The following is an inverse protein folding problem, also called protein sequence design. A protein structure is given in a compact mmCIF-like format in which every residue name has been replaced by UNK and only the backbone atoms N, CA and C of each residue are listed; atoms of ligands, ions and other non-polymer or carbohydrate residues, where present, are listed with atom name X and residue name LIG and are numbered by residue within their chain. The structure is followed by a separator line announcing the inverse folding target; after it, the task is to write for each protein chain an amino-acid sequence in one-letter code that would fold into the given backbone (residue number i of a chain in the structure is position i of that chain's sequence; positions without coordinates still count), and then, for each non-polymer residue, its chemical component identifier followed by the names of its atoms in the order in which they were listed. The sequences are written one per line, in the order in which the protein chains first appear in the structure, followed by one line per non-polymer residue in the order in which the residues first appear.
data_IF_152065907234
#
_entry.id   IF_152065907234
#
_cell.length_a   1.000
_cell.length_b   1.000
_cell.length_c   1.000
_cell.angle_alpha   90.00
_cell.angle_beta   90.00
_cell.angle_gamma   90.00
#
_symmetry.space_group_name_H-M   'P 1'
#
loop_
_entity.id
_entity.type
_entity.pdbx_description
1 polymer ?
#
# COMPACT_ATOMS: atom_id res chain seq x y z
N UNK A 1 -14.87 27.20 48.53
CA UNK A 1 -13.71 27.24 48.06
C UNK A 1 -13.04 25.80 46.98
N UNK A 2 -13.44 24.84 48.24
CA UNK A 2 -12.77 23.49 47.31
C UNK A 2 -13.35 23.02 46.19
N UNK A 3 -15.14 23.39 45.87
CA UNK A 3 -16.12 22.78 45.03
C UNK A 3 -15.45 23.75 43.66
N UNK A 4 -15.40 25.16 43.43
CA UNK A 4 -15.15 25.64 42.81
C UNK A 4 -13.47 25.11 42.11
N UNK A 5 -12.47 24.80 42.70
CA UNK A 5 -11.77 24.18 42.11
C UNK A 5 -11.52 22.92 41.38
N UNK A 6 -12.01 21.86 42.20
CA UNK A 6 -12.47 20.86 42.02
C UNK A 6 -13.23 21.09 40.09
N UNK A 7 -14.23 21.84 40.07
CA UNK A 7 -14.46 22.32 38.25
C UNK A 7 -13.55 22.91 37.55
N UNK A 8 -12.51 23.38 38.00
CA UNK A 8 -11.80 24.26 36.99
C UNK A 8 -10.67 22.48 36.32
N UNK A 9 -10.42 21.89 37.72
CA UNK A 9 -9.46 20.73 37.38
C UNK A 9 -10.04 19.96 36.60
N UNK A 10 -11.71 19.41 36.67
CA UNK A 10 -12.26 18.77 35.88
C UNK A 10 -12.84 19.73 34.41
N UNK A 11 -12.99 20.39 34.49
CA UNK A 11 -12.75 21.66 32.96
C UNK A 11 -11.32 21.27 31.87
N UNK A 12 -9.90 21.53 32.80
CA UNK A 12 -8.85 21.42 32.53
C UNK A 12 -8.88 20.02 32.00
N UNK A 13 -8.64 19.06 32.47
CA UNK A 13 -8.85 17.71 31.99
C UNK A 13 -9.24 17.04 30.75
N UNK A 14 -10.95 17.85 30.88
CA UNK A 14 -11.84 17.47 29.94
C UNK A 14 -11.33 18.06 28.65
N UNK A 15 -11.02 19.46 28.40
CA UNK A 15 -9.88 19.89 27.64
C UNK A 15 -9.06 19.63 27.20
N UNK A 16 -7.83 18.83 28.11
CA UNK A 16 -7.07 18.28 27.42
C UNK A 16 -7.29 17.12 26.55
N UNK A 17 -8.41 16.12 27.46
CA UNK A 17 -8.60 15.03 26.60
C UNK A 17 -9.14 15.56 24.98
N UNK A 18 -10.28 16.30 25.02
CA UNK A 18 -10.99 16.90 23.67
C UNK A 18 -9.76 17.04 22.69
N UNK A 19 -8.22 17.76 23.37
CA UNK A 19 -7.09 18.13 22.12
C UNK A 19 -6.65 17.27 21.70
N UNK A 20 -6.11 15.98 22.89
CA UNK A 20 -5.77 14.50 22.15
C UNK A 20 -6.73 14.02 20.97
N UNK A 21 -7.73 13.88 21.35
CA UNK A 21 -8.82 13.42 20.34
C UNK A 21 -8.83 13.69 18.97
N UNK A 22 -8.89 15.21 18.78
CA UNK A 22 -8.37 16.20 17.58
C UNK A 22 -7.37 16.08 16.82
N UNK A 23 -6.30 15.29 17.29
CA UNK A 23 -5.09 14.87 16.56
C UNK A 23 -5.68 13.71 15.80
N UNK A 24 -6.01 14.09 14.45
CA UNK A 24 -6.38 12.80 13.50
C UNK A 24 -4.70 12.13 13.59
N UNK A 25 -4.66 10.96 13.80
CA UNK A 25 -3.39 9.80 13.86
C UNK A 25 -3.46 9.53 12.49
N UNK A 26 -2.38 10.22 11.81
CA UNK A 26 -1.89 9.51 10.19
C UNK A 26 -1.51 8.12 10.71
N UNK A 27 -2.00 7.23 9.91
CA UNK A 27 -2.10 5.32 9.80
C UNK A 27 -1.60 5.50 8.50
N UNK A 28 -0.22 5.11 8.17
CA UNK A 28 0.19 5.03 6.70
C UNK A 28 1.20 3.66 6.81
N UNK A 29 0.64 2.16 6.59
CA UNK A 29 1.68 1.60 6.94
C UNK A 29 1.29 -0.13 6.13
N UNK A 30 3.08 -0.08 6.24
CA UNK A 30 3.25 -1.72 5.34
C UNK A 30 2.61 -2.73 5.50
N UNK A 31 1.45 -3.44 4.51
CA UNK A 31 0.10 -4.50 5.27
C UNK A 31 0.65 -5.83 3.97
N UNK A 32 0.58 -6.89 4.43
CA UNK A 32 0.76 -8.02 3.64
C UNK A 32 -0.97 -8.41 2.94
N UNK A 33 -0.77 -8.88 2.28
CA UNK A 33 -2.31 -9.09 0.90
C UNK A 33 -1.76 -10.28 -0.22
N UNK A 34 -2.93 -11.26 -0.01
CA UNK A 34 -2.44 -12.08 -1.31
C UNK A 34 -3.18 -11.83 -2.63
N UNK A 35 -2.19 -12.22 -3.70
CA UNK A 35 -2.13 -11.98 -5.09
C UNK A 35 -2.00 -13.15 -5.84
N UNK A 36 -2.89 -13.52 -6.89
CA UNK A 36 -2.65 -14.36 -7.73
C UNK A 36 -2.02 -13.73 -8.80
N UNK A 37 -1.08 -14.68 -9.11
CA UNK A 37 -0.06 -14.57 -10.41
C UNK A 37 0.39 -15.41 -11.08
N UNK A 38 0.19 -14.86 -12.66
CA UNK A 38 0.30 -15.76 -13.77
C UNK A 38 1.50 -15.18 -14.05
N UNK A 39 2.39 -15.62 -15.06
CA UNK A 39 3.15 -16.12 -16.14
C UNK A 39 3.74 -17.05 -17.08
N UNK A 40 3.54 -16.32 -18.13
CA UNK A 40 4.08 -17.18 -19.62
C UNK A 40 4.92 -16.94 -19.33
N UNK A 41 5.62 -18.46 -20.33
CA UNK A 41 7.27 -18.39 -20.94
C UNK A 41 6.94 -18.58 -22.73
N UNK A 42 7.39 -18.02 -23.20
CA UNK A 42 7.43 -18.20 -24.78
C UNK A 42 8.92 -18.27 -25.08
N UNK A 43 8.49 -19.34 -26.53
CA UNK A 43 10.14 -19.22 -27.08
C UNK A 43 10.45 -18.05 -27.80
N UNK A 44 11.86 -18.26 -28.96
CA UNK A 44 12.41 -17.64 -29.66
C UNK A 44 11.14 -16.88 -30.72
N UNK A 45 10.29 -17.30 -31.27
CA UNK A 45 9.00 -17.12 -32.09
C UNK A 45 8.51 -16.72 -31.62
N UNK A 46 8.09 -16.79 -30.47
CA UNK A 46 6.90 -16.12 -29.70
C UNK A 46 5.59 -17.31 -29.40
N UNK A 47 6.23 -18.32 -29.76
CA UNK A 47 4.94 -19.33 -29.07
C UNK A 47 5.23 -19.60 -27.74
N UNK A 48 4.07 -20.09 -26.81
CA UNK A 48 3.81 -20.45 -25.45
C UNK A 48 4.45 -21.75 -25.75
N UNK A 49 5.56 -21.43 -24.25
CA UNK A 49 5.77 -22.78 -23.90
C UNK A 49 5.34 -23.33 -22.69
N UNK A 50 4.84 -22.32 -21.52
CA UNK A 50 4.38 -23.02 -20.41
C UNK A 50 3.40 -21.90 -19.63
N UNK A 51 2.54 -22.02 -19.37
CA UNK A 51 1.74 -20.81 -18.31
C UNK A 51 2.10 -21.41 -16.76
N UNK A 52 2.39 -21.03 -16.03
CA UNK A 52 2.92 -21.10 -14.24
C UNK A 52 1.77 -19.96 -13.37
N UNK A 53 0.94 -20.69 -12.31
CA UNK A 53 0.50 -19.29 -11.53
C UNK A 53 0.89 -19.88 -10.29
N UNK A 54 0.31 -19.19 -9.37
CA UNK A 54 0.50 -19.38 -7.68
C UNK A 54 -0.14 -18.23 -7.10
N UNK A 55 -0.80 -18.50 -5.55
CA UNK A 55 -1.00 -17.48 -4.81
C UNK A 55 0.10 -17.11 -4.16
N UNK A 56 0.32 -15.60 -3.93
CA UNK A 56 1.76 -14.71 -3.39
C UNK A 56 1.52 -14.27 -2.34
N UNK A 57 2.07 -14.23 -0.96
CA UNK A 57 1.79 -12.70 -0.47
C UNK A 57 2.77 -12.02 -0.97
N UNK A 58 2.31 -10.48 -0.78
CA UNK A 58 2.78 -9.28 -1.46
C UNK A 58 2.74 -8.42 -0.70
N UNK A 59 3.10 -7.48 -0.54
CA UNK A 59 3.23 -5.84 0.38
C UNK A 59 2.22 -5.04 -0.10
N UNK A 60 1.33 -4.14 0.36
CA UNK A 60 0.80 -3.02 -0.09
C UNK A 60 0.91 -1.96 0.96
N UNK A 61 0.97 -1.01 0.87
CA UNK A 61 1.11 0.72 1.60
C UNK A 61 -0.99 0.60 1.78
N UNK A 62 -1.09 1.00 2.91
CA UNK A 62 -2.36 0.81 3.27
C UNK A 62 -2.79 1.97 4.28
N UNK A 63 -3.80 3.35 4.34
CA UNK A 63 -3.68 3.70 5.61
C UNK A 63 -4.32 5.24 5.25
N UNK A 64 -4.86 6.25 6.09
CA UNK A 64 -4.48 7.22 6.10
C UNK A 64 -4.00 8.77 6.65
N UNK A 65 -3.69 9.34 5.55
CA UNK A 65 -3.05 10.90 5.58
C UNK A 65 -3.45 12.13 5.74
N UNK A 66 -2.89 12.84 6.87
CA UNK A 66 -3.79 14.33 7.01
C UNK A 66 -3.74 15.19 5.58
N UNK A 67 -5.21 15.27 5.40
CA UNK A 67 -4.97 16.50 4.09
C UNK A 67 -6.06 17.21 4.10
N UNK A 68 -6.46 18.49 3.55
CA UNK A 68 -7.13 19.76 3.74
C UNK A 68 -7.35 20.74 2.94
N UNK A 69 -8.35 20.91 2.66
CA UNK A 69 -8.83 21.83 1.68
C UNK A 69 -9.31 22.93 2.18
N UNK A 70 -8.78 24.47 1.66
CA UNK A 70 -9.21 25.82 2.43
C UNK A 70 -9.63 26.38 1.25
N UNK A 71 -10.91 27.64 1.15
CA UNK A 71 -11.69 28.02 -0.28
C UNK A 71 -10.01 29.27 -0.07
N UNK A 72 -9.85 29.64 -1.49
CA UNK A 72 -8.88 30.53 -1.69
C UNK A 72 -9.40 31.21 -2.96
N UNK A 73 -9.07 32.92 -2.95
CA UNK A 73 -8.74 33.55 -4.06
C UNK A 73 -7.58 33.75 -5.36
N UNK A 74 -6.76 33.01 -4.40
CA UNK A 74 -5.71 33.11 -5.07
C UNK A 74 -5.23 31.84 -6.20
N UNK A 75 -6.24 30.96 -5.89
CA UNK A 75 -6.10 29.55 -6.79
C UNK A 75 -7.02 29.82 -7.97
N UNK A 76 -6.74 29.34 -9.19
CA UNK A 76 -7.77 29.12 -10.01
C UNK A 76 -9.46 28.74 -9.67
N UNK A 77 -8.87 26.98 -9.25
CA UNK A 77 -9.79 26.22 -8.57
C UNK A 77 -10.73 26.84 -7.57
N UNK A 78 -10.49 27.77 -6.66
CA UNK A 78 -11.42 28.56 -5.60
C UNK A 78 -10.83 27.90 -4.27
N UNK A 79 -10.26 26.71 -3.97
CA UNK A 79 -9.37 26.55 -3.13
C UNK A 79 -7.99 25.93 -3.66
N UNK A 80 -7.19 26.65 -1.98
CA UNK A 80 -6.40 25.52 -1.84
C UNK A 80 -6.40 24.31 -1.13
N UNK A 81 -5.05 23.34 -1.98
CA UNK A 81 -5.34 22.17 -1.76
C UNK A 81 -4.68 21.57 -0.99
N UNK A 82 -4.10 21.11 -0.14
CA UNK A 82 -2.79 20.52 0.82
C UNK A 82 -3.24 18.75 0.77
N UNK A 83 -3.00 18.08 -0.34
CA UNK A 83 -3.78 16.86 0.04
C UNK A 83 -2.27 15.55 0.08
N UNK A 84 -2.42 14.52 0.54
CA UNK A 84 -1.35 13.61 1.31
C UNK A 84 -1.95 11.83 0.88
N UNK A 85 -1.06 11.35 0.32
CA UNK A 85 -1.44 10.13 -0.10
C UNK A 85 -0.29 8.92 0.79
N UNK A 86 -0.86 7.87 0.70
CA UNK A 86 0.20 6.67 1.92
C UNK A 86 0.47 5.87 0.38
N UNK A 87 1.80 6.01 0.20
CA UNK A 87 2.44 5.03 -0.95
C UNK A 87 3.69 4.68 -0.56
N UNK A 88 4.07 4.21 -1.40
CA UNK A 88 5.60 3.45 -1.31
C UNK A 88 6.41 4.08 -1.27
N UNK A 89 7.81 4.37 -0.26
CA UNK A 89 8.73 4.89 0.26
C UNK A 89 10.29 4.11 -0.74
N UNK A 90 10.02 2.40 0.20
CA UNK A 90 11.08 1.97 -1.08
C UNK A 90 10.34 0.75 -1.22
N UNK A 91 10.96 0.08 -2.36
CA UNK A 91 10.68 -0.94 -2.89
C UNK A 91 11.67 -1.88 -2.99
N UNK A 92 11.01 -3.14 -2.34
CA UNK A 92 12.25 -4.21 -2.79
C UNK A 92 11.99 -5.17 -3.36
N UNK A 93 12.84 -6.00 -4.38
CA UNK A 93 12.91 -7.04 -5.12
C UNK A 93 13.04 -8.22 -4.37
N UNK A 94 12.10 -9.34 -4.92
CA UNK A 94 12.03 -10.67 -4.44
C UNK A 94 11.70 -11.92 -5.42
N UNK A 95 12.57 -12.99 -5.54
CA UNK A 95 12.05 -14.57 -6.24
C UNK A 95 11.01 -15.23 -5.37
N UNK A 96 10.18 -15.26 -6.36
CA UNK A 96 8.86 -16.79 -6.05
C UNK A 96 8.98 -17.39 -6.96
N UNK A 97 8.64 -18.60 -6.12
CA UNK A 97 7.96 -19.78 -7.06
C UNK A 97 6.73 -19.98 -7.01
N UNK A 98 6.46 -19.97 -8.70
CA UNK A 98 5.41 -20.69 -9.14
C UNK A 98 5.20 -22.12 -9.12
N UNK A 99 4.10 -22.80 -8.88
CA UNK A 99 4.12 -24.27 -8.66
C UNK A 99 2.97 -24.96 -9.58
N UNK A 100 2.15 -23.91 -10.05
CA UNK A 100 1.29 -24.66 -11.09
C UNK A 100 1.12 -24.15 -12.26
N UNK A 101 2.03 -25.04 -12.92
CA UNK A 101 2.82 -24.74 -13.98
C UNK A 101 2.29 -25.74 -15.44
N UNK A 102 1.40 -25.16 -16.43
CA UNK A 102 0.79 -25.90 -17.51
C UNK A 102 1.14 -25.77 -18.93
N UNK A 103 1.20 -26.79 -19.58
CA UNK A 103 1.65 -26.46 -21.25
C UNK A 103 0.87 -25.95 -21.88
N UNK A 104 0.81 -25.61 -23.34
CA UNK A 104 -0.17 -24.99 -24.19
C UNK A 104 -1.44 -26.07 -24.16
N UNK A 105 -1.27 -27.25 -24.02
CA UNK A 105 -2.99 -27.93 -24.13
C UNK A 105 -3.59 -27.95 -22.65
N UNK A 106 -3.21 -27.06 -21.42
CA UNK A 106 -4.00 -27.42 -20.37
C UNK A 106 -3.46 -28.23 -19.27
N UNK A 107 -2.47 -29.15 -20.00
CA UNK A 107 -1.76 -30.52 -18.96
C UNK A 107 -1.16 -29.96 -18.28
N UNK A 108 -1.14 -30.13 -17.09
CA UNK A 108 -0.41 -30.18 -15.83
C UNK A 108 1.06 -30.77 -16.11
N UNK A 109 2.29 -29.82 -15.90
CA UNK A 109 3.85 -30.51 -16.08
C UNK A 109 4.23 -30.31 -14.54
N UNK A 110 4.71 -31.97 -14.74
CA UNK A 110 5.08 -32.54 -13.46
C UNK A 110 6.51 -32.63 -14.02
N UNK A 111 7.21 -32.42 -14.50
CA UNK A 111 8.97 -33.00 -14.50
C UNK A 111 9.49 -31.78 -13.76
N UNK A 112 10.14 -31.79 -12.91
CA UNK A 112 11.03 -31.02 -12.38
C UNK A 112 11.26 -29.55 -12.50
N UNK A 113 12.14 -29.64 -14.04
CA UNK A 113 12.55 -28.85 -14.43
C UNK A 113 11.01 -27.67 -14.98
N UNK A 114 10.42 -28.14 -14.72
CA UNK A 114 9.04 -27.88 -15.68
C UNK A 114 7.83 -27.29 -15.01
N UNK A 115 7.65 -27.38 -13.91
CA UNK A 115 6.76 -27.81 -12.88
C UNK A 115 7.02 -26.37 -11.88
N UNK A 116 7.97 -26.21 -12.11
CA UNK A 116 7.73 -24.80 -11.34
C UNK A 116 8.68 -24.12 -12.01
N UNK A 117 8.43 -22.40 -11.83
CA UNK A 117 8.93 -20.87 -12.61
C UNK A 117 9.17 -20.01 -11.51
N UNK A 118 10.53 -19.52 -11.54
CA UNK A 118 10.79 -18.45 -10.40
C UNK A 118 10.61 -17.29 -11.36
N UNK A 119 10.21 -16.13 -10.61
CA UNK A 119 9.47 -15.01 -11.04
C UNK A 119 9.75 -13.62 -9.96
N UNK A 120 10.51 -12.55 -10.62
CA UNK A 120 11.29 -11.66 -9.88
C UNK A 120 9.76 -10.50 -9.51
N UNK A 121 9.23 -10.00 -8.37
CA UNK A 121 8.43 -9.29 -7.76
C UNK A 121 9.30 -8.25 -7.15
N UNK A 122 8.73 -6.74 -7.60
CA UNK A 122 8.55 -5.82 -6.57
C UNK A 122 7.59 -5.17 -5.49
N UNK A 123 8.13 -5.33 -4.63
CA UNK A 123 6.44 -5.14 -3.56
C UNK A 123 7.46 -3.30 -2.41
N UNK A 124 6.59 -3.17 -1.84
CA UNK A 124 6.19 -2.36 -0.63
C UNK A 124 7.65 -2.85 0.29
N UNK A 125 8.70 -1.96 0.56
CA UNK A 125 9.59 -2.24 1.66
C UNK A 125 9.17 -1.32 2.80
N UNK A 126 8.74 0.02 2.75
CA UNK A 126 7.92 0.75 3.07
C UNK A 126 6.88 2.12 2.78
N UNK A 127 6.17 2.17 3.43
CA UNK A 127 5.03 3.21 3.26
C UNK A 127 5.24 4.85 4.36
N UNK A 128 4.98 5.80 3.23
CA UNK A 128 4.61 6.74 4.14
C UNK A 128 3.56 7.60 3.26
N UNK A 129 2.83 8.74 3.78
CA UNK A 129 2.28 9.82 3.32
C UNK A 129 3.26 10.67 2.40
N UNK A 130 2.87 10.70 1.14
CA UNK A 130 3.66 11.84 0.38
C UNK A 130 2.29 12.75 -0.12
N UNK A 131 2.70 13.93 -0.48
CA UNK A 131 1.99 15.12 -1.38
C UNK A 131 1.43 14.50 -2.51
N UNK A 132 0.02 15.04 -2.97
CA UNK A 132 -0.20 14.98 -4.17
C UNK A 132 -0.06 15.50 -5.07
N UNK A 133 0.39 14.69 -6.26
CA UNK A 133 0.97 15.26 -7.44
C UNK A 133 2.91 15.42 -7.45
N UNK A 134 3.27 15.06 -6.58
CA UNK A 134 4.96 15.07 -6.27
C UNK A 134 5.46 13.55 -6.88
N UNK A 135 5.82 13.76 -8.27
CA UNK A 135 6.09 12.45 -8.69
C UNK A 135 8.07 12.23 -8.77
N UNK A 136 8.38 13.69 -8.10
CA UNK A 136 9.80 13.63 -8.10
C UNK A 136 10.75 12.74 -7.88
N UNK A 137 10.68 11.62 -7.46
CA UNK A 137 11.31 10.31 -7.15
C UNK A 137 11.76 8.99 -7.80
#
# INVERSE_FOLDING_TARGET
MSLKRNIHIFVLELFIFVTISCLAEETCDTMPTEIHVTKDEFDDMGRLIRSCSGEVSVNKCEGMCSSQVQPSVSTATGFLKECFCCRENFLRERLVTLTHCYDPDGLRLEDEDRAIMEVRLREPDDCKCYKCGDFSR
#
